data_IF_405800353997
#
_entry.id   IF_405800353997
#
_cell.length_a   1.000
_cell.length_b   1.000
_cell.length_c   1.000
_cell.angle_alpha   90.00
_cell.angle_beta   90.00
_cell.angle_gamma   90.00
#
_symmetry.space_group_name_H-M   'P 1'
#
loop_
_entity.id
_entity.type
_entity.pdbx_description
1 polymer ?
#
# COMPACT_ATOMS: atom_id res chain seq x y z
N UNK A 1 -72.36 -40.46 33.96
CA UNK A 1 -71.71 -41.25 32.90
C UNK A 1 -70.55 -40.08 32.31
N UNK A 2 -69.42 -40.50 32.11
CA UNK A 2 -67.84 -39.81 32.03
C UNK A 2 -67.56 -39.71 30.76
N UNK A 3 -67.34 -38.32 30.04
CA UNK A 3 -65.97 -38.31 29.19
C UNK A 3 -65.16 -37.35 29.32
N UNK A 4 -64.02 -37.41 29.94
CA UNK A 4 -62.53 -36.39 30.08
C UNK A 4 -62.10 -36.28 28.67
N UNK A 5 -61.98 -35.22 28.83
CA UNK A 5 -61.04 -34.61 27.02
C UNK A 5 -60.03 -35.08 27.95
N UNK A 6 -58.65 -35.37 26.94
CA UNK A 6 -57.28 -35.42 27.46
C UNK A 6 -56.67 -34.15 26.28
N UNK A 7 -56.28 -33.59 26.12
CA UNK A 7 -55.41 -32.80 25.14
C UNK A 7 -53.92 -32.76 25.67
N UNK A 8 -52.97 -33.91 24.75
CA UNK A 8 -51.49 -34.23 24.81
C UNK A 8 -50.75 -33.47 24.00
N UNK A 9 -49.72 -32.83 24.61
CA UNK A 9 -48.29 -33.54 23.54
C UNK A 9 -47.91 -32.34 22.72
N UNK A 10 -46.80 -32.19 22.69
CA UNK A 10 -45.95 -31.92 21.80
C UNK A 10 -45.74 -30.16 21.33
N UNK A 11 -44.46 -29.53 21.93
CA UNK A 11 -43.74 -28.27 21.54
C UNK A 11 -42.13 -29.02 21.30
N UNK A 12 -42.34 -29.21 20.18
CA UNK A 12 -40.78 -30.19 19.55
C UNK A 12 -39.98 -28.80 18.66
N UNK A 13 -38.80 -28.67 19.28
CA UNK A 13 -37.55 -27.52 18.90
C UNK A 13 -37.94 -27.38 17.44
N UNK A 14 -37.49 -26.20 16.66
CA UNK A 14 -36.62 -25.81 15.55
C UNK A 14 -36.03 -25.06 15.68
N UNK A 15 -34.73 -25.49 15.76
CA UNK A 15 -33.12 -25.24 15.97
C UNK A 15 -32.90 -25.66 14.54
N UNK A 16 -33.01 -24.57 13.22
CA UNK A 16 -32.79 -24.72 11.93
C UNK A 16 -31.21 -24.90 11.58
N UNK A 17 -30.59 -25.84 11.19
CA UNK A 17 -29.11 -25.97 10.15
C UNK A 17 -28.99 -25.46 9.26
N UNK A 18 -28.02 -24.28 9.12
CA UNK A 18 -27.52 -23.88 7.72
C UNK A 18 -26.09 -24.06 7.75
N UNK A 19 -25.61 -24.68 7.67
CA UNK A 19 -24.47 -24.93 7.12
C UNK A 19 -24.15 -26.30 6.30
N UNK A 20 -23.32 -26.57 5.64
CA UNK A 20 -23.14 -27.48 4.24
C UNK A 20 -23.65 -27.23 2.96
N UNK A 21 -23.35 -26.62 1.57
CA UNK A 21 -22.86 -26.85 0.78
C UNK A 21 -21.69 -26.60 -0.13
N UNK A 22 -21.33 -27.86 -0.41
CA UNK A 22 -20.36 -28.15 -0.89
C UNK A 22 -20.51 -28.41 -2.58
N UNK A 23 -19.87 -27.97 -3.20
CA UNK A 23 -19.49 -28.41 -4.78
C UNK A 23 -20.21 -29.22 -5.38
N UNK A 24 -20.39 -29.03 -6.58
CA UNK A 24 -20.69 -29.71 -7.90
C UNK A 24 -20.85 -28.75 -9.46
N UNK A 25 -19.46 -28.98 -10.32
CA UNK A 25 -19.36 -29.46 -11.37
C UNK A 25 -20.29 -28.72 -12.23
N UNK A 26 -19.20 -27.39 -13.56
CA UNK A 26 -20.00 -26.71 -14.65
C UNK A 26 -19.79 -28.32 -15.92
N UNK A 27 -20.50 -28.20 -16.86
CA UNK A 27 -19.94 -27.18 -17.67
C UNK A 27 -21.56 -26.56 -18.67
N UNK A 28 -21.40 -25.25 -19.38
CA UNK A 28 -21.93 -25.21 -20.56
C UNK A 28 -21.22 -23.82 -20.93
N UNK A 29 -20.41 -24.09 -22.07
CA UNK A 29 -19.63 -23.02 -23.43
C UNK A 29 -21.04 -22.66 -23.90
N UNK A 30 -21.17 -21.06 -23.43
CA UNK A 30 -22.14 -20.23 -24.19
C UNK A 30 -21.10 -19.20 -24.82
N UNK A 31 -20.52 -19.74 -25.94
CA UNK A 31 -19.44 -18.67 -26.91
C UNK A 31 -20.69 -17.52 -27.49
N UNK A 32 -20.07 -16.17 -26.61
CA UNK A 32 -20.98 -15.27 -27.00
C UNK A 32 -19.86 -14.11 -27.56
N UNK A 33 -20.09 -14.16 -29.13
CA UNK A 33 -19.80 -13.42 -30.07
C UNK A 33 -19.86 -12.07 -29.85
N UNK A 34 -19.41 -10.85 -29.46
CA UNK A 34 -19.56 -9.69 -29.65
C UNK A 34 -19.21 -9.03 -31.15
N UNK A 35 -20.57 -8.71 -31.60
CA UNK A 35 -20.87 -8.22 -33.22
C UNK A 35 -20.30 -6.54 -32.54
N UNK A 36 -20.28 -6.10 -34.06
CA UNK A 36 -19.97 -4.39 -34.30
C UNK A 36 -18.29 -4.34 -33.78
N UNK A 37 -17.89 -3.78 -35.21
CA UNK A 37 -16.48 -3.17 -35.88
C UNK A 37 -17.05 -1.73 -36.03
N UNK A 38 -16.35 -1.38 -34.75
CA UNK A 38 -16.89 0.20 -35.12
C UNK A 38 -16.36 1.19 -33.91
N UNK A 39 -14.70 1.36 -33.77
CA UNK A 39 -14.23 2.71 -33.06
C UNK A 39 -12.51 2.78 -32.99
N UNK A 40 -12.28 1.97 -33.87
CA UNK A 40 -10.34 2.41 -33.86
C UNK A 40 -9.81 3.55 -34.14
N UNK A 41 -10.33 4.05 -34.98
CA UNK A 41 -9.86 5.53 -34.73
C UNK A 41 -10.47 6.81 -34.53
N UNK A 42 -10.53 7.18 -33.28
CA UNK A 42 -10.42 8.37 -32.46
C UNK A 42 -9.28 8.60 -31.27
N UNK A 43 -8.31 8.22 -31.13
CA UNK A 43 -7.80 8.66 -29.92
C UNK A 43 -6.34 9.52 -29.89
N UNK A 44 -6.44 9.79 -31.37
CA UNK A 44 -4.84 10.03 -31.96
C UNK A 44 -4.55 11.78 -32.01
N UNK A 45 -5.41 12.66 -31.62
CA UNK A 45 -5.76 14.12 -31.88
C UNK A 45 -5.21 14.90 -30.60
N UNK A 46 -4.69 14.52 -29.53
CA UNK A 46 -5.01 15.14 -28.15
C UNK A 46 -2.84 15.09 -27.75
N UNK A 47 -2.23 15.50 -28.23
CA UNK A 47 -1.08 16.36 -28.64
C UNK A 47 -0.98 17.39 -29.39
N UNK A 48 -0.85 18.61 -28.31
CA UNK A 48 -0.39 19.78 -28.28
C UNK A 48 -0.77 20.93 -27.70
N UNK A 49 -0.30 21.48 -26.43
CA UNK A 49 -0.41 23.08 -26.02
C UNK A 49 -0.04 22.99 -24.54
N UNK A 50 0.92 23.34 -24.26
CA UNK A 50 1.28 24.08 -23.20
C UNK A 50 2.47 23.84 -22.53
N UNK A 51 3.23 25.21 -23.39
CA UNK A 51 4.73 25.24 -22.78
C UNK A 51 4.14 26.55 -21.80
N UNK A 52 5.24 26.92 -21.28
CA UNK A 52 5.98 27.92 -20.55
C UNK A 52 5.22 27.61 -18.72
N UNK A 53 5.59 28.03 -17.53
CA UNK A 53 6.74 29.07 -17.53
C UNK A 53 7.00 28.56 -15.82
N UNK A 54 8.00 27.89 -15.60
CA UNK A 54 9.09 28.06 -14.48
C UNK A 54 10.69 28.89 -14.24
N UNK A 55 10.73 30.02 -13.53
CA UNK A 55 11.55 30.71 -13.31
C UNK A 55 12.95 29.70 -12.58
N UNK A 56 13.85 30.45 -12.97
CA UNK A 56 15.25 30.01 -12.34
C UNK A 56 15.04 31.01 -10.86
N UNK A 57 15.95 30.49 -9.28
CA UNK A 57 17.64 31.09 -9.56
C UNK A 57 18.34 30.20 -9.02
N UNK A 58 19.54 31.11 -9.37
CA UNK A 58 21.01 31.34 -8.77
C UNK A 58 21.55 30.07 -7.88
N UNK A 59 23.06 29.62 -8.18
CA UNK A 59 24.08 29.22 -7.76
C UNK A 59 24.32 30.30 -6.28
N UNK A 60 25.33 29.78 -5.47
CA UNK A 60 26.73 30.25 -6.05
C UNK A 60 28.16 29.00 -5.71
N UNK A 61 29.14 29.37 -6.24
CA UNK A 61 30.38 29.43 -5.45
C UNK A 61 31.13 27.65 -5.88
N UNK A 62 32.14 27.55 -6.69
CA UNK A 62 33.52 27.95 -6.49
C UNK A 62 34.30 27.09 -6.53
N UNK A 63 35.11 26.15 -6.35
CA UNK A 63 36.80 25.85 -6.54
C UNK A 63 37.16 25.28 -7.67
N UNK A 64 38.54 25.76 -8.19
CA UNK A 64 39.21 26.43 -8.00
C UNK A 64 40.44 25.54 -8.17
N UNK A 65 41.13 25.08 -9.23
CA UNK A 65 43.08 25.19 -9.31
C UNK A 65 42.80 23.30 -9.59
N UNK A 66 43.63 22.75 -9.87
CA UNK A 66 45.06 23.05 -10.62
C UNK A 66 45.81 22.21 -11.93
N UNK A 67 45.96 23.49 -13.03
CA UNK A 67 46.46 22.42 -14.17
C UNK A 67 48.20 22.55 -13.60
N UNK A 68 48.82 21.68 -14.03
CA UNK A 68 50.03 21.47 -14.29
C UNK A 68 50.69 21.62 -15.46
N UNK A 69 51.81 22.37 -15.72
CA UNK A 69 52.87 21.73 -16.85
C UNK A 69 53.95 22.15 -16.83
N UNK A 70 54.82 20.86 -16.61
CA UNK A 70 56.29 20.86 -17.08
C UNK A 70 56.27 19.35 -18.20
N UNK A 71 56.88 20.11 -19.50
CA UNK A 71 58.35 20.62 -19.54
C UNK A 71 59.11 20.91 -20.76
N UNK A 72 59.05 21.94 -20.89
CA UNK A 72 60.62 22.50 -21.62
C UNK A 72 61.60 21.21 -22.72
N UNK A 73 62.20 21.23 -23.14
CA UNK A 73 62.70 22.53 -24.41
C UNK A 73 62.87 22.16 -25.48
N UNK A 74 63.43 22.62 -26.70
CA UNK A 74 64.16 22.61 -27.65
C UNK A 74 63.87 23.71 -28.82
N UNK A 75 64.55 24.73 -28.84
CA UNK A 75 64.53 25.53 -29.87
C UNK A 75 66.12 25.30 -31.05
N UNK A 76 65.26 24.95 -32.05
CA UNK A 76 66.30 25.17 -32.94
C UNK A 76 66.79 26.31 -33.58
N UNK A 77 68.13 26.60 -33.79
CA UNK A 77 68.43 28.05 -34.07
C UNK A 77 67.98 28.49 -35.61
N UNK A 78 68.08 29.68 -35.74
CA UNK A 78 67.34 30.97 -36.62
C UNK A 78 68.83 31.07 -37.58
N UNK A 79 68.31 29.98 -38.58
CA UNK A 79 69.76 29.90 -39.88
C UNK A 79 68.71 31.50 -40.78
N UNK A 80 69.08 32.00 -41.13
CA UNK A 80 69.33 33.15 -42.10
C UNK A 80 68.56 32.78 -43.07
N UNK A 81 67.69 33.20 -43.72
CA UNK A 81 68.10 33.35 -45.54
C UNK A 81 66.83 34.69 -45.64
N UNK A 82 66.76 35.77 -45.96
CA UNK A 82 66.20 37.01 -46.99
C UNK A 82 65.78 35.83 -47.79
N UNK A 83 64.12 35.10 -48.06
CA UNK A 83 63.71 35.01 -49.41
C UNK A 83 62.37 35.86 -49.57
N UNK A 84 62.64 36.57 -50.50
CA UNK A 84 61.78 37.25 -51.75
C UNK A 84 60.32 37.26 -51.45
N UNK A 85 59.70 38.11 -50.87
CA UNK A 85 58.30 38.44 -51.52
C UNK A 85 58.24 38.29 -52.97
N UNK A 86 57.77 36.65 -53.38
CA UNK A 86 57.31 37.21 -54.71
C UNK A 86 55.78 36.25 -54.63
N UNK A 87 54.97 37.42 -53.87
CA UNK A 87 53.43 37.22 -54.65
C UNK A 87 53.49 36.58 -55.36
N UNK A 88 53.78 35.55 -56.05
CA UNK A 88 53.38 34.31 -56.71
C UNK A 88 51.55 34.19 -56.41
N UNK A 89 50.80 35.18 -57.12
CA UNK A 89 49.29 34.45 -57.27
C UNK A 89 49.17 33.16 -57.40
N UNK A 90 48.39 32.83 -56.76
CA UNK A 90 48.24 30.97 -56.23
C UNK A 90 47.88 30.83 -58.03
N UNK A 91 48.03 30.47 -58.69
CA UNK A 91 47.57 29.57 -59.89
C UNK A 91 46.15 29.07 -59.43
N UNK A 92 45.61 29.23 -60.00
CA UNK A 92 43.56 28.73 -60.19
C UNK A 92 43.95 27.55 -59.43
N UNK A 93 44.55 26.85 -59.83
CA UNK A 93 44.52 25.57 -59.21
C UNK A 93 45.09 24.84 -57.35
N UNK A 94 45.71 25.56 -57.27
CA UNK A 94 46.25 25.87 -56.07
C UNK A 94 45.20 25.99 -55.36
N UNK A 95 44.80 27.40 -55.29
CA UNK A 95 43.04 28.01 -54.50
C UNK A 95 41.96 26.97 -54.36
N UNK A 96 42.06 26.50 -55.97
CA UNK A 96 40.71 25.16 -55.77
C UNK A 96 41.04 24.05 -54.79
N UNK A 97 42.39 23.56 -54.91
CA UNK A 97 42.54 22.35 -54.10
C UNK A 97 42.46 22.77 -52.78
N UNK A 98 42.91 23.80 -51.98
CA UNK A 98 42.62 24.26 -50.84
C UNK A 98 41.19 24.70 -50.77
N UNK A 99 40.28 25.21 -51.44
CA UNK A 99 38.79 25.18 -51.12
C UNK A 99 38.30 23.52 -51.27
N UNK A 100 38.66 22.87 -51.84
CA UNK A 100 38.56 21.30 -52.06
C UNK A 100 39.24 20.76 -50.64
N UNK A 101 39.91 21.02 -49.81
CA UNK A 101 40.23 20.73 -48.55
C UNK A 101 39.87 20.99 -47.40
N UNK A 102 39.30 22.52 -47.61
CA UNK A 102 38.80 23.37 -46.72
C UNK A 102 37.03 22.21 -46.97
N UNK A 103 36.20 22.44 -47.46
CA UNK A 103 35.22 21.96 -48.30
C UNK A 103 35.28 20.00 -47.21
N UNK A 104 36.08 19.63 -47.04
CA UNK A 104 36.44 18.15 -46.86
C UNK A 104 35.98 17.99 -45.58
N UNK A 105 37.28 19.22 -44.91
CA UNK A 105 37.16 19.45 -43.65
C UNK A 105 36.30 19.93 -42.45
N UNK A 106 35.36 20.93 -43.37
CA UNK A 106 33.86 21.20 -42.94
C UNK A 106 32.63 19.90 -42.88
N UNK A 107 33.01 19.25 -44.11
CA UNK A 107 32.11 17.94 -44.12
C UNK A 107 32.24 16.78 -42.68
N UNK A 108 33.38 17.03 -42.80
CA UNK A 108 34.10 15.89 -41.49
C UNK A 108 33.23 16.45 -40.22
N UNK A 109 33.54 18.30 -40.25
CA UNK A 109 32.95 18.85 -38.75
C UNK A 109 31.62 17.99 -38.80
N UNK A 110 30.85 18.79 -39.53
CA UNK A 110 29.39 18.29 -39.74
C UNK A 110 29.19 17.08 -39.28
N UNK A 111 29.88 15.91 -39.64
CA UNK A 111 29.35 14.42 -39.50
C UNK A 111 29.79 14.31 -37.86
N UNK A 112 30.76 14.61 -37.51
CA UNK A 112 31.47 14.47 -35.90
C UNK A 112 30.24 15.41 -35.34
N UNK A 113 29.56 16.53 -35.73
CA UNK A 113 28.59 17.12 -34.62
C UNK A 113 27.07 16.03 -34.64
N UNK A 114 26.74 16.08 -36.18
CA UNK A 114 25.54 14.90 -36.08
C UNK A 114 25.74 13.86 -35.50
N UNK A 115 27.03 12.86 -35.42
CA UNK A 115 26.99 11.46 -35.09
C UNK A 115 27.12 11.84 -33.33
N UNK A 116 27.49 13.02 -32.46
CA UNK A 116 27.60 13.71 -31.11
C UNK A 116 26.15 13.71 -30.83
N UNK A 117 25.60 14.64 -31.84
CA UNK A 117 23.83 14.82 -31.41
C UNK A 117 23.00 13.32 -31.64
N UNK A 118 23.46 12.29 -32.33
CA UNK A 118 23.04 11.24 -32.72
C UNK A 118 23.22 10.44 -31.54
N UNK A 119 24.33 10.63 -30.81
CA UNK A 119 25.03 9.48 -29.85
C UNK A 119 24.22 10.12 -28.94
N UNK A 120 24.02 11.40 -28.15
CA UNK A 120 23.44 11.98 -27.47
C UNK A 120 21.63 12.15 -27.10
N UNK A 121 21.12 11.62 -28.41
CA UNK A 121 19.47 11.50 -28.46
C UNK A 121 19.16 10.23 -28.10
N UNK A 122 20.32 9.01 -28.58
CA UNK A 122 20.14 7.72 -28.12
C UNK A 122 20.41 7.92 -26.43
N UNK A 123 21.43 8.43 -25.94
CA UNK A 123 21.77 8.25 -24.87
C UNK A 123 20.22 8.49 -23.79
N UNK A 124 19.67 9.89 -24.37
CA UNK A 124 18.68 10.24 -23.73
C UNK A 124 17.19 9.28 -23.63
N UNK A 125 17.04 8.79 -24.89
CA UNK A 125 15.62 8.16 -25.19
C UNK A 125 16.18 7.03 -24.26
N UNK A 126 17.42 6.22 -24.28
CA UNK A 126 17.37 5.38 -23.18
C UNK A 126 17.44 5.44 -21.46
N UNK A 127 18.01 6.68 -21.28
CA UNK A 127 17.64 7.12 -19.74
C UNK A 127 16.30 7.16 -19.48
N UNK A 128 15.40 7.63 -20.43
CA UNK A 128 14.07 7.96 -20.19
C UNK A 128 12.77 6.14 -20.43
N UNK A 129 13.71 5.56 -21.61
CA UNK A 129 13.57 3.99 -21.47
C UNK A 129 13.70 3.25 -20.01
N UNK A 130 14.74 3.36 -19.47
CA UNK A 130 15.11 2.99 -18.21
C UNK A 130 14.21 3.73 -17.36
N UNK A 131 13.74 4.84 -17.15
CA UNK A 131 13.01 5.37 -15.90
C UNK A 131 11.80 5.06 -16.47
N UNK A 132 11.58 4.74 -17.41
CA UNK A 132 9.83 4.22 -17.91
C UNK A 132 9.61 2.66 -17.40
N UNK A 133 10.59 2.14 -17.51
CA UNK A 133 10.61 0.29 -16.83
C UNK A 133 11.18 0.34 -15.65
N UNK A 134 11.34 1.61 -14.60
CA UNK A 134 10.59 1.37 -13.55
C UNK A 134 9.83 1.97 -13.20
N UNK A 135 8.98 2.87 -13.92
CA UNK A 135 7.67 3.19 -13.40
C UNK A 135 6.70 1.74 -13.59
N UNK A 136 6.60 1.16 -14.64
CA UNK A 136 6.12 -0.04 -14.63
C UNK A 136 6.05 -0.91 -13.87
N UNK A 137 7.35 -1.27 -13.88
CA UNK A 137 7.43 -2.53 -12.33
C UNK A 137 6.68 -2.07 -11.42
N UNK A 138 7.25 -1.10 -11.05
CA UNK A 138 6.29 0.00 -9.52
C UNK A 138 4.64 -0.50 -9.90
N UNK A 139 4.02 -0.34 -11.13
CA UNK A 139 2.68 -0.39 -11.46
C UNK A 139 2.67 -1.65 -11.24
N UNK A 140 3.28 -2.82 -12.05
CA UNK A 140 2.89 -4.11 -12.00
C UNK A 140 2.98 -4.82 -10.41
N UNK A 141 3.45 -4.08 -9.89
CA UNK A 141 4.09 -4.58 -8.01
C UNK A 141 2.68 -3.82 -7.26
N UNK A 142 2.27 -3.02 -7.62
CA UNK A 142 0.83 -2.03 -7.19
C UNK A 142 -0.21 -2.92 -7.24
N UNK A 143 -0.46 -3.07 -8.58
CA UNK A 143 -1.21 -3.88 -9.20
C UNK A 143 -1.56 -5.74 -9.07
N UNK A 144 -0.19 -6.02 -8.22
CA UNK A 144 0.15 -7.53 -7.89
C UNK A 144 -0.57 -7.67 -6.67
N UNK A 145 -1.04 -9.46 -6.76
CA UNK A 145 -1.70 -10.35 -5.47
C UNK A 145 -0.61 -10.60 -4.53
N UNK A 146 0.92 -10.34 -4.98
CA UNK A 146 1.27 -10.42 -3.89
C UNK A 146 1.90 -9.06 -2.52
N UNK A 147 2.11 -9.34 -1.60
CA UNK A 147 2.31 -8.56 -0.47
C UNK A 147 3.52 -7.69 0.06
N UNK A 148 4.06 -6.24 0.00
CA UNK A 148 5.05 -6.35 0.31
C UNK A 148 5.56 -6.10 1.60
N UNK A 149 4.65 -6.23 2.74
CA UNK A 149 4.65 -6.14 4.20
C UNK A 149 3.45 -7.26 4.45
N UNK A 150 4.07 -8.07 5.67
CA UNK A 150 3.37 -9.23 6.31
C UNK A 150 2.66 -8.58 7.89
N UNK A 151 2.10 -7.83 8.24
CA UNK A 151 1.90 -7.45 9.22
C UNK A 151 1.86 -8.76 10.23
N UNK A 152 1.82 -8.33 11.72
CA UNK A 152 1.51 -9.39 12.38
C UNK A 152 -0.06 -8.98 13.06
N UNK A 153 -0.30 -10.59 13.62
CA UNK A 153 -2.20 -10.03 14.09
C UNK A 153 -2.20 -10.01 15.42
N UNK A 154 -3.06 -8.72 15.62
CA UNK A 154 -3.43 -7.70 16.65
C UNK A 154 -4.17 -8.58 17.63
N UNK A 155 -4.73 -9.35 16.63
CA UNK A 155 -5.96 -9.84 17.10
C UNK A 155 -6.52 -11.03 18.35
N UNK A 156 -6.77 -10.60 19.61
CA UNK A 156 -6.73 -11.55 20.94
C UNK A 156 -6.86 -12.74 20.36
N UNK A 157 -6.63 -14.06 21.54
CA UNK A 157 -6.82 -14.81 21.34
C UNK A 157 -7.79 -14.87 22.63
N UNK A 158 -9.22 -15.53 22.16
CA UNK A 158 -9.92 -15.86 23.15
C UNK A 158 -9.67 -17.28 24.24
N UNK A 159 -10.19 -16.92 25.35
CA UNK A 159 -9.99 -18.02 26.31
C UNK A 159 -10.51 -19.72 25.54
N UNK A 160 -11.28 -19.52 24.89
CA UNK A 160 -11.96 -20.70 24.19
C UNK A 160 -10.72 -20.72 22.76
N UNK A 161 -10.43 -20.08 22.26
CA UNK A 161 -9.31 -20.54 20.93
C UNK A 161 -8.15 -21.12 21.70
N UNK A 162 -7.53 -20.37 23.00
CA UNK A 162 -6.60 -20.98 23.69
C UNK A 162 -6.64 -22.49 23.51
N UNK A 163 -8.26 -22.84 24.60
CA UNK A 163 -8.56 -23.97 25.35
C UNK A 163 -8.64 -25.20 23.22
N UNK A 164 -9.34 -24.95 22.83
CA UNK A 164 -9.94 -25.66 21.04
C UNK A 164 -8.21 -25.40 20.57
N UNK A 165 -7.06 -24.75 20.58
CA UNK A 165 -5.47 -24.62 19.90
C UNK A 165 -5.13 -26.05 20.76
N UNK A 166 -5.01 -25.71 22.54
CA UNK A 166 -4.25 -26.83 23.00
C UNK A 166 -5.28 -28.65 22.37
N UNK A 167 -6.68 -28.39 22.79
CA UNK A 167 -7.35 -29.88 22.50
C UNK A 167 -6.73 -30.54 21.03
N UNK A 168 -6.80 -29.18 19.61
CA UNK A 168 -6.72 -29.88 18.72
C UNK A 168 -4.61 -30.54 18.44
N UNK A 169 -3.64 -29.37 19.16
CA UNK A 169 -2.61 -30.30 19.21
C UNK A 169 -2.54 -31.76 20.12
N UNK A 170 -3.42 -31.81 21.42
CA UNK A 170 -3.64 -33.33 22.02
C UNK A 170 -3.92 -34.19 21.03
N UNK A 171 -4.81 -33.68 20.28
CA UNK A 171 -5.37 -34.75 19.48
C UNK A 171 -4.98 -35.34 18.30
N UNK A 172 -4.20 -34.42 17.66
CA UNK A 172 -2.92 -34.86 16.46
C UNK A 172 -1.74 -35.63 16.76
N UNK A 173 -1.51 -35.32 18.69
CA UNK A 173 0.04 -36.16 19.01
C UNK A 173 -0.40 -38.09 19.27
N UNK A 174 -2.14 -38.07 18.66
CA UNK A 174 -2.09 -39.75 18.55
C UNK A 174 -2.82 -39.95 17.60
N UNK A 175 -2.10 -40.83 17.05
CA UNK A 175 -2.23 -41.61 15.41
C UNK A 175 -3.28 -42.08 14.94
N UNK A 176 -3.00 -42.96 16.06
CA UNK A 176 -4.79 -43.57 16.06
C UNK A 176 -5.83 -43.54 15.09
N UNK A 177 -6.18 -41.71 15.61
CA UNK A 177 -7.17 -41.00 15.88
C UNK A 177 -7.15 -40.78 14.42
N UNK A 178 -6.25 -40.82 13.39
CA UNK A 178 -5.97 -39.78 12.22
C UNK A 178 -7.09 -40.53 10.72
N UNK A 179 -7.12 -41.67 11.24
CA UNK A 179 -7.78 -42.32 10.18
C UNK A 179 -8.98 -42.29 9.43
N UNK A 180 -10.00 -41.88 10.51
CA UNK A 180 -11.67 -42.03 10.41
C UNK A 180 -12.28 -41.14 10.92
N UNK A 181 -12.06 -39.83 11.95
CA UNK A 181 -12.95 -39.14 11.94
C UNK A 181 -12.44 -37.98 10.79
N UNK A 182 -13.52 -37.09 10.03
CA UNK A 182 -13.34 -35.76 9.73
C UNK A 182 -12.82 -34.62 10.80
N UNK A 183 -11.70 -33.95 10.07
CA UNK A 183 -11.47 -32.52 11.12
C UNK A 183 -12.19 -31.93 11.32
N UNK A 184 -13.42 -32.02 10.65
CA UNK A 184 -14.98 -31.02 11.05
C UNK A 184 -15.40 -31.69 12.16
N UNK A 185 -15.47 -32.95 12.39
CA UNK A 185 -16.19 -33.86 13.45
C UNK A 185 -15.52 -33.76 14.81
N UNK A 186 -13.77 -33.65 14.96
CA UNK A 186 -13.39 -33.87 15.87
C UNK A 186 -13.49 -32.10 16.42
N UNK A 187 -13.05 -31.09 15.62
CA UNK A 187 -13.72 -29.99 16.08
C UNK A 187 -14.96 -29.21 16.44
N UNK A 188 -15.87 -30.17 16.16
CA UNK A 188 -17.25 -30.34 16.40
C UNK A 188 -17.19 -30.84 17.99
N UNK A 189 -16.47 -31.59 18.11
CA UNK A 189 -16.77 -32.52 19.76
C UNK A 189 -15.51 -31.95 20.67
N UNK A 190 -14.54 -30.87 20.31
CA UNK A 190 -13.80 -29.70 21.08
C UNK A 190 -14.62 -29.01 21.62
N UNK A 191 -15.66 -28.54 20.49
CA UNK A 191 -16.69 -26.93 20.57
C UNK A 191 -17.13 -27.79 21.66
N UNK A 192 -18.03 -28.67 21.72
CA UNK A 192 -18.92 -28.92 22.21
C UNK A 192 -18.54 -28.96 23.93
N UNK A 193 -17.15 -29.86 23.74
CA UNK A 193 -16.61 -29.81 25.37
C UNK A 193 -16.28 -28.73 25.74
N UNK A 194 -16.45 -27.32 25.17
CA UNK A 194 -15.88 -26.44 26.48
C UNK A 194 -16.94 -26.33 27.26
N UNK A 195 -18.53 -26.38 27.17
CA UNK A 195 -19.57 -26.43 28.08
C UNK A 195 -19.17 -26.62 29.45
N UNK A 196 -18.77 -27.99 29.13
CA UNK A 196 -18.56 -28.59 30.43
C UNK A 196 -16.77 -28.72 30.98
N UNK A 197 -16.56 -27.59 30.26
CA UNK A 197 -15.21 -27.54 31.20
C UNK A 197 -15.03 -26.93 32.66
N UNK A 198 -14.41 -27.43 33.70
CA UNK A 198 -14.45 -27.12 34.79
C UNK A 198 -14.45 -25.67 34.67
N UNK A 199 -14.37 -24.83 36.02
CA UNK A 199 -14.51 -23.45 36.16
C UNK A 199 -13.05 -22.93 36.27
N UNK A 200 -11.77 -23.82 37.08
CA UNK A 200 -10.80 -23.58 37.24
C UNK A 200 -9.62 -24.26 35.86
N UNK A 201 -10.45 -24.93 35.11
CA UNK A 201 -9.78 -25.04 33.81
C UNK A 201 -9.98 -24.19 32.74
N UNK A 202 -11.07 -23.42 33.10
CA UNK A 202 -11.29 -22.35 32.62
C UNK A 202 -10.67 -21.10 32.57
N UNK A 203 -10.18 -21.09 33.68
CA UNK A 203 -9.09 -20.01 34.75
C UNK A 203 -7.65 -20.26 34.15
N UNK A 204 -7.31 -21.14 34.20
CA UNK A 204 -5.68 -21.45 33.32
C UNK A 204 -5.91 -21.68 32.03
N UNK A 205 -7.42 -21.69 31.13
CA UNK A 205 -7.12 -21.37 29.70
C UNK A 205 -7.31 -19.57 29.82
N UNK A 206 -7.54 -18.90 30.74
CA UNK A 206 -7.81 -17.27 30.51
C UNK A 206 -6.26 -16.80 30.98
N UNK A 207 -5.29 -17.51 31.19
CA UNK A 207 -4.09 -17.37 31.67
C UNK A 207 -3.11 -17.27 30.47
N UNK A 208 -3.47 -19.03 29.85
CA UNK A 208 -2.75 -18.96 29.17
C UNK A 208 -2.91 -17.98 27.52
N UNK A 209 -4.34 -18.03 27.56
CA UNK A 209 -4.67 -16.73 26.43
C UNK A 209 -4.21 -15.68 26.73
N UNK A 210 -4.18 -15.17 27.59
CA UNK A 210 -3.29 -13.62 28.31
C UNK A 210 -2.14 -13.50 28.38
N UNK A 211 -1.42 -14.53 28.42
CA UNK A 211 0.51 -14.96 28.27
C UNK A 211 0.56 -14.85 26.99
N UNK A 212 -0.34 -15.33 25.69
CA UNK A 212 -0.10 -15.35 24.12
C UNK A 212 -0.50 -14.44 23.87
N UNK A 213 -1.40 -13.58 24.37
CA UNK A 213 -1.72 -12.14 23.77
C UNK A 213 -0.52 -10.71 24.01
N UNK A 214 -0.01 -11.26 25.25
CA UNK A 214 0.77 -10.49 25.59
C UNK A 214 2.04 -10.37 24.82
N UNK A 215 3.08 -11.78 24.47
CA UNK A 215 3.61 -12.54 23.45
C UNK A 215 3.44 -11.48 22.04
N UNK A 216 2.10 -11.75 21.48
CA UNK A 216 1.48 -11.31 20.30
C UNK A 216 1.66 -9.63 20.31
N UNK A 217 1.38 -8.91 21.60
CA UNK A 217 1.59 -7.80 21.44
C UNK A 217 3.00 -7.09 20.96
N UNK A 218 3.59 -7.40 22.00
CA UNK A 218 5.41 -7.69 21.76
C UNK A 218 5.82 -7.83 20.98
N UNK A 219 5.78 -8.84 19.95
CA UNK A 219 6.03 -9.01 18.65
C UNK A 219 5.23 -8.16 17.64
N UNK A 220 4.31 -7.81 18.01
CA UNK A 220 3.61 -6.76 16.52
C UNK A 220 4.01 -5.29 17.57
N UNK A 221 4.53 -4.95 18.71
CA UNK A 221 5.40 -3.45 18.99
C UNK A 221 6.55 -3.75 18.16
N UNK A 222 7.48 -4.25 18.51
CA UNK A 222 8.93 -4.42 17.85
C UNK A 222 8.65 -4.50 15.83
N UNK A 223 7.39 -5.18 15.40
CA UNK A 223 7.20 -5.50 14.39
C UNK A 223 6.96 -3.90 13.81
N UNK A 224 6.14 -3.11 14.54
CA UNK A 224 6.06 -1.52 14.00
C UNK A 224 6.91 -0.84 14.59
N UNK A 225 7.87 -0.92 15.17
CA UNK A 225 8.99 -0.31 15.05
C UNK A 225 10.51 -0.88 13.74
N UNK A 226 10.14 -1.38 13.22
CA UNK A 226 11.24 -1.61 12.63
C UNK A 226 10.51 -1.68 11.30
N UNK A 227 9.69 -1.78 10.96
CA UNK A 227 9.17 -1.95 9.56
C UNK A 227 8.94 -0.15 9.01
N UNK A 228 9.65 -0.26 7.67
CA UNK A 228 9.81 1.02 6.93
C UNK A 228 8.23 1.68 6.33
N UNK A 229 7.82 2.86 7.35
CA UNK A 229 6.59 3.75 6.14
C UNK A 229 6.36 3.54 4.97
N UNK A 230 7.52 3.55 4.39
CA UNK A 230 7.48 3.78 2.77
C UNK A 230 6.71 2.74 2.27
N UNK A 231 6.90 1.25 2.77
CA UNK A 231 6.80 -0.07 2.17
C UNK A 231 5.09 0.05 2.81
N UNK A 232 4.84 0.56 4.07
CA UNK A 232 3.63 0.38 4.27
C UNK A 232 2.69 0.95 3.40
N UNK A 233 3.20 2.47 2.98
CA UNK A 233 2.17 3.05 2.17
C UNK A 233 2.35 2.40 0.26
N UNK A 234 2.88 2.28 -0.07
CA UNK A 234 2.89 1.03 -1.19
C UNK A 234 2.23 -0.15 -0.84
N UNK A 235 2.07 -0.60 0.08
CA UNK A 235 1.07 -1.69 0.50
C UNK A 235 -0.20 -1.26 0.70
N UNK A 236 -0.32 -0.03 1.34
CA UNK A 236 -2.26 0.44 1.40
C UNK A 236 -2.46 1.06 -0.27
N UNK A 237 -1.47 1.45 -1.04
CA UNK A 237 -1.73 1.91 -2.64
C UNK A 237 -2.19 0.54 -3.41
N UNK A 238 -1.41 -0.15 -2.63
CA UNK A 238 -1.42 -1.66 -3.57
C UNK A 238 -3.30 -2.63 -3.00
N UNK A 239 -3.18 -2.22 -1.69
CA UNK A 239 -4.69 -2.73 -1.50
C UNK A 239 -5.94 -2.28 -1.61
N UNK A 240 -5.32 -0.70 -1.79
CA UNK A 240 -6.28 0.47 -2.39
C UNK A 240 -7.05 -0.11 -4.10
N UNK A 241 -5.64 -0.05 -4.74
CA UNK A 241 -5.69 -0.74 -6.18
C UNK A 241 -6.43 -2.16 -6.28
N UNK A 242 -6.04 -2.94 -6.02
CA UNK A 242 -7.06 -4.58 -5.86
C UNK A 242 -8.27 -4.14 -5.02
N UNK A 243 -8.70 -3.26 -4.45
CA UNK A 243 -10.35 -2.82 -3.67
C UNK A 243 -10.99 -2.09 -5.46
N UNK A 244 -10.03 -1.04 -5.65
CA UNK A 244 -11.16 -0.72 -7.32
C UNK A 244 -10.88 -1.92 -8.03
N UNK A 245 -10.26 -2.70 -8.49
CA UNK A 245 -10.12 -3.32 -9.54
C UNK A 245 -11.63 -4.47 -8.95
N UNK A 246 -11.21 -4.67 -8.32
CA UNK A 246 -12.59 -6.13 -7.53
C UNK A 246 -13.75 -5.18 -6.63
N UNK A 247 -14.11 -4.12 -7.50
CA UNK A 247 -14.98 -3.24 -7.07
C UNK A 247 -16.74 -3.96 -7.12
N UNK A 248 -16.63 -4.55 -8.62
CA UNK A 248 -17.61 -5.05 -9.11
C UNK A 248 -17.74 -6.78 -8.91
N UNK A 249 -16.95 -7.49 -8.21
CA UNK A 249 -16.64 -8.83 -7.74
C UNK A 249 -17.00 -9.32 -6.32
N UNK A 250 -18.14 -9.22 -6.33
CA UNK A 250 -18.70 -9.68 -5.13
C UNK A 250 -17.99 -11.02 -4.07
N UNK A 251 -16.97 -11.63 -4.58
CA UNK A 251 -16.32 -12.81 -4.21
C UNK A 251 -15.42 -12.66 -3.54
N UNK A 252 -14.48 -11.17 -3.81
CA UNK A 252 -13.70 -10.74 -3.07
C UNK A 252 -13.66 -9.84 -1.98
N UNK A 253 -13.54 -10.23 -0.66
CA UNK A 253 -13.11 -9.44 0.68
C UNK A 253 -12.65 -8.25 0.25
N UNK A 254 -13.19 -7.07 0.29
CA UNK A 254 -12.53 -5.70 0.50
C UNK A 254 -10.90 -5.85 1.41
N UNK A 255 -9.80 -5.22 1.35
CA UNK A 255 -8.75 -5.70 1.86
C UNK A 255 -8.67 -3.92 2.78
N UNK A 256 -8.87 -4.38 4.10
CA UNK A 256 -8.38 -2.56 5.09
C UNK A 256 -7.47 -2.39 4.87
N UNK A 257 -6.94 -1.01 5.02
CA UNK A 257 -5.52 -0.44 5.13
C UNK A 257 -5.13 -0.37 5.82
N UNK A 258 -3.73 -1.16 6.41
CA UNK A 258 -3.05 -1.43 6.93
C UNK A 258 -2.61 0.18 7.89
N UNK A 259 -2.95 -0.22 9.43
CA UNK A 259 -2.68 0.94 10.17
C UNK A 259 -1.88 0.76 11.54
N UNK A 260 -1.29 1.38 12.05
CA UNK A 260 -0.59 1.07 13.93
C UNK A 260 -1.80 1.25 14.40
N UNK A 261 -1.74 -0.11 14.97
CA UNK A 261 -2.87 0.13 16.44
C UNK A 261 -2.50 0.36 17.34
N UNK A 262 -0.96 0.75 17.86
CA UNK A 262 -0.33 1.42 18.86
C UNK A 262 -0.51 2.77 18.43
N UNK A 263 -0.84 3.30 17.58
CA UNK A 263 -0.90 4.91 16.77
C UNK A 263 -2.53 5.84 18.16
N UNK A 264 -1.81 6.90 18.74
CA UNK A 264 -2.80 7.61 19.12
C UNK A 264 -4.72 7.33 17.95
N UNK A 265 -5.64 7.05 18.86
CA UNK A 265 -6.55 7.86 18.05
C UNK A 265 -7.21 8.78 18.65
N UNK A 266 -7.69 9.53 17.50
CA UNK A 266 -8.20 10.56 16.79
C UNK A 266 -9.12 10.58 18.12
N UNK A 267 -10.05 11.69 19.04
CA UNK A 267 -10.56 11.73 19.66
C UNK A 267 -12.16 12.14 19.34
N UNK A 268 -13.08 11.37 19.71
CA UNK A 268 -14.69 11.15 19.39
C UNK A 268 -15.11 12.74 19.00
N UNK A 269 -16.19 13.04 18.24
CA UNK A 269 -16.68 14.24 18.03
C UNK A 269 -17.89 14.25 19.44
N UNK A 270 -17.57 16.15 18.94
CA UNK A 270 -18.44 16.38 20.61
C UNK A 270 -20.20 15.32 20.88
N UNK A 271 -20.67 15.12 19.87
CA UNK A 271 -22.03 14.68 19.84
C UNK A 271 -21.65 12.59 20.31
N UNK A 272 -20.24 12.34 19.82
CA UNK A 272 -20.34 11.01 20.46
C UNK A 272 -19.49 11.14 21.97
N UNK A 273 -19.13 12.27 22.12
CA UNK A 273 -19.02 12.35 23.59
C UNK A 273 -20.54 12.08 24.47
N UNK A 274 -21.39 12.63 23.97
CA UNK A 274 -23.04 12.94 24.53
C UNK A 274 -23.50 11.40 23.98
N UNK A 275 -23.37 10.39 22.95
CA UNK A 275 -23.76 9.26 22.81
C UNK A 275 -22.95 8.19 23.47
N UNK A 276 -21.45 8.36 23.97
CA UNK A 276 -21.06 7.52 24.80
C UNK A 276 -21.68 7.45 26.15
N UNK A 277 -22.04 8.80 26.72
CA UNK A 277 -22.49 8.92 28.14
C UNK A 277 -24.05 8.13 27.86
N UNK A 278 -24.90 8.86 27.22
CA UNK A 278 -25.87 7.71 27.07
C UNK A 278 -25.80 6.09 26.92
N UNK A 279 -24.70 5.66 26.47
CA UNK A 279 -24.57 3.93 26.28
C UNK A 279 -24.10 3.71 27.36
N UNK A 280 -23.30 4.66 28.41
CA UNK A 280 -23.27 4.09 29.79
C UNK A 280 -24.78 3.32 30.89
N UNK A 281 -25.51 4.40 30.35
CA UNK A 281 -26.76 3.74 30.73
C UNK A 281 -27.93 4.29 29.67
N UNK A 282 -28.10 3.24 28.93
CA UNK A 282 -29.10 2.95 27.67
C UNK A 282 -30.08 3.02 28.46
N UNK A 283 -31.33 3.92 27.50
CA UNK A 283 -32.88 3.87 27.45
C UNK A 283 -33.15 2.41 26.79
N UNK A 284 -34.23 2.31 27.20
CA UNK A 284 -35.04 1.24 26.74
C UNK A 284 -34.88 0.50 25.19
N UNK A 285 -35.17 1.62 24.93
CA UNK A 285 -34.72 2.17 23.26
C UNK A 285 -33.75 2.60 22.59
N UNK A 286 -32.51 2.22 23.36
CA UNK A 286 -30.87 3.07 22.56
C UNK A 286 -31.35 3.32 20.50
N UNK A 287 -31.62 4.48 20.27
CA UNK A 287 -31.30 4.35 19.02
C UNK A 287 -30.75 5.68 18.99
N UNK A 288 -29.63 5.61 17.47
CA UNK A 288 -28.81 6.76 17.15
C UNK A 288 -29.76 8.22 17.23
N UNK A 289 -30.70 7.76 15.86
CA UNK A 289 -31.53 8.65 15.63
C UNK A 289 -32.40 9.50 16.80
N UNK A 290 -32.69 8.54 18.27
CA UNK A 290 -33.35 9.15 18.71
C UNK A 290 -32.14 10.44 19.70
N UNK A 291 -30.95 9.32 19.66
CA UNK A 291 -29.67 10.48 20.36
C UNK A 291 -29.57 11.91 19.82
N UNK A 292 -29.73 12.08 18.25
CA UNK A 292 -29.63 13.36 17.48
C UNK A 292 -30.67 14.07 17.84
N UNK A 293 -32.10 13.90 17.94
CA UNK A 293 -33.29 14.54 18.34
C UNK A 293 -32.89 15.02 19.28
N UNK A 294 -32.46 14.25 20.66
CA UNK A 294 -31.96 14.73 22.29
C UNK A 294 -30.80 15.56 21.81
N UNK A 295 -30.04 15.91 21.30
CA UNK A 295 -29.25 16.44 21.01
C UNK A 295 -29.10 17.83 20.24
N UNK A 296 -30.15 17.72 18.99
CA UNK A 296 -30.73 18.62 18.45
C UNK A 296 -31.67 19.39 19.76
N UNK A 297 -32.60 19.17 20.28
CA UNK A 297 -33.05 19.98 21.20
C UNK A 297 -32.37 20.31 22.74
N UNK A 298 -31.12 20.33 22.89
CA UNK A 298 -30.57 20.14 23.98
C UNK A 298 -29.65 22.12 23.73
N UNK A 299 -29.56 22.68 24.90
CA UNK A 299 -29.31 23.99 25.09
C UNK A 299 -27.87 23.89 24.60
N UNK A 300 -27.73 25.09 24.72
CA UNK A 300 -26.27 25.52 24.55
C UNK A 300 -25.44 25.38 25.65
N UNK A 301 -25.45 25.65 26.75
CA UNK A 301 -25.32 25.54 28.00
C UNK A 301 -25.02 23.82 28.76
N UNK A 302 -26.25 22.74 28.16
CA UNK A 302 -26.02 21.69 27.94
C UNK A 302 -24.47 21.06 27.40
N UNK A 303 -25.00 21.35 26.02
CA UNK A 303 -23.49 21.33 24.88
C UNK A 303 -22.69 21.46 25.84
N UNK A 304 -22.21 22.98 25.88
CA UNK A 304 -20.85 23.22 26.50
C UNK A 304 -20.24 22.02 27.17
N UNK A 305 -20.32 21.58 28.22
CA UNK A 305 -19.99 19.87 28.89
C UNK A 305 -19.17 19.56 27.83
N UNK A 306 -20.19 18.46 26.77
CA UNK A 306 -19.16 18.40 25.84
C UNK A 306 -18.38 18.55 25.01
N UNK A 307 -18.31 20.10 24.72
CA UNK A 307 -17.87 20.84 24.19
C UNK A 307 -16.36 20.83 24.74
N UNK A 308 -16.52 21.01 25.83
CA UNK A 308 -14.84 21.25 26.60
C UNK A 308 -14.52 19.82 27.23
N UNK A 309 -15.09 19.00 26.75
CA UNK A 309 -14.45 17.74 27.11
C UNK A 309 -13.83 16.88 25.56
N UNK A 310 -14.36 17.42 24.60
CA UNK A 310 -13.91 16.94 22.81
C UNK A 310 -12.78 18.03 23.28
N UNK A 311 -12.15 19.12 23.65
CA UNK A 311 -11.33 20.03 23.30
C UNK A 311 -10.22 19.57 24.54
N UNK A 312 -10.48 19.19 25.78
CA UNK A 312 -9.55 18.44 26.42
C UNK A 312 -8.94 17.30 25.83
N UNK A 313 -9.97 16.20 25.44
CA UNK A 313 -9.23 15.62 24.62
C UNK A 313 -8.24 15.38 23.34
N UNK A 314 -8.73 16.32 22.61
CA UNK A 314 -8.48 16.91 21.42
C UNK A 314 -6.79 17.45 21.63
N UNK A 315 -6.70 18.05 23.01
CA UNK A 315 -5.50 18.32 23.53
C UNK A 315 -4.53 17.42 24.05
N UNK A 316 -4.99 16.35 24.78
CA UNK A 316 -4.46 15.23 25.22
C UNK A 316 -3.84 14.55 23.44
N UNK A 317 -5.10 14.55 22.73
CA UNK A 317 -4.25 13.47 21.79
C UNK A 317 -3.28 13.85 20.59
N UNK A 318 -3.08 15.51 20.94
CA UNK A 318 -2.27 16.40 20.16
C UNK A 318 -0.43 16.10 21.38
N UNK A 319 -0.92 15.75 22.53
CA UNK A 319 0.45 15.71 23.23
C UNK A 319 0.82 14.24 23.08
N UNK A 320 -0.11 13.46 23.09
CA UNK A 320 0.30 11.81 22.74
C UNK A 320 1.02 11.44 21.52
N UNK A 321 0.07 12.06 20.76
CA UNK A 321 0.62 12.49 18.79
C UNK A 321 1.88 12.79 18.62
N UNK A 322 2.64 14.09 19.38
CA UNK A 322 3.62 14.06 19.24
C UNK A 322 4.97 13.15 20.62
N UNK A 323 4.63 12.94 21.34
CA UNK A 323 5.47 11.95 22.48
C UNK A 323 5.47 10.76 21.08
N UNK A 324 4.43 9.86 20.35
CA UNK A 324 4.46 8.92 19.46
C UNK A 324 5.26 8.99 18.26
N UNK A 325 5.33 10.73 17.79
CA UNK A 325 6.18 10.78 16.64
C UNK A 325 7.61 10.88 17.05
N UNK A 326 7.98 11.25 18.34
CA UNK A 326 9.22 11.12 18.72
C UNK A 326 9.86 9.81 18.99
N UNK A 327 9.14 8.89 19.36
CA UNK A 327 9.84 7.64 19.37
C UNK A 327 9.68 6.55 18.42
N UNK A 328 8.84 7.07 17.61
CA UNK A 328 9.05 6.23 15.86
C UNK A 328 10.12 6.48 15.34
#
# INVERSE_FOLDING_TARGET
MLFLKLRGSSTLSKISSSCLKSYAVSPSLKLFIPSSRASFLNDLSRHLTKSAIISSPAAPSSHSSTLKPKSAAKKPSRKSINAILTAKKPSKSSLAAKKRAAAKLEKKRKELIAARVLKRSISLKRARDKRQALKDKLTARLNSTKRFVNPPSTNLVSTFNAYVGEKIIEFNKHPESTFRTSRSSTLAKICNSWANVDPQDKKMYEEIAAQKNLKKMEIAKAWWEKVDPKLITLENQRRYNLNKKNKDNSSYKRLRKIANPFAPKLPTGTFGFFVKELSLNPPENFSIKKCAEVWKNMSDAEKKIFYDRKDKARQEYKSQKLLFSQSS
#
